data_IF_238937088399
#
_entry.id   IF_238937088399
#
_cell.length_a   1.000
_cell.length_b   1.000
_cell.length_c   1.000
_cell.angle_alpha   90.00
_cell.angle_beta   90.00
_cell.angle_gamma   90.00
#
_symmetry.space_group_name_H-M   'P 1'
#
loop_
_entity.id
_entity.type
_entity.pdbx_description
1 polymer ?
#
# COMPACT_ATOMS: atom_id res chain seq x y z
N UNK A 1 3.98 -12.55 8.92
CA UNK A 1 3.60 -11.47 8.53
C UNK A 1 2.08 -11.68 7.72
N UNK A 2 1.23 -11.98 7.76
CA UNK A 2 0.15 -12.09 6.59
C UNK A 2 0.22 -10.91 5.92
N UNK A 3 0.08 -10.96 4.78
CA UNK A 3 -0.24 -9.66 3.42
C UNK A 3 -1.30 -8.77 4.18
N UNK A 4 -2.64 -9.41 4.22
CA UNK A 4 -3.16 -8.54 5.17
C UNK A 4 -2.38 -7.59 6.64
N UNK A 5 -1.70 -8.00 7.30
CA UNK A 5 -1.55 -7.49 8.44
C UNK A 5 -0.34 -6.63 7.77
N UNK A 6 0.41 -6.67 6.90
CA UNK A 6 1.30 -5.82 6.00
C UNK A 6 0.74 -4.50 5.77
N UNK A 7 -0.15 -4.84 4.82
CA UNK A 7 -0.94 -3.66 4.37
C UNK A 7 -1.84 -3.12 5.24
N UNK A 8 -2.55 -3.39 6.41
CA UNK A 8 -3.28 -2.56 7.45
C UNK A 8 -2.24 -1.60 8.24
N UNK A 9 -0.84 -2.23 8.45
CA UNK A 9 0.55 -1.26 8.93
C UNK A 9 0.65 -0.16 8.11
N UNK A 10 0.29 -0.49 6.15
CA UNK A 10 0.84 0.59 5.60
C UNK A 10 -0.32 1.88 6.04
N UNK A 11 -1.57 1.49 6.00
CA UNK A 11 -2.48 2.88 6.43
C UNK A 11 -2.43 3.15 7.89
N UNK A 12 -2.01 2.45 8.74
CA UNK A 12 -1.38 3.07 10.14
C UNK A 12 -0.10 3.80 10.05
N UNK A 13 0.77 3.28 9.55
CA UNK A 13 2.14 4.34 9.25
C UNK A 13 1.68 5.26 8.45
N UNK A 14 0.66 5.51 7.42
CA UNK A 14 0.59 6.90 6.92
C UNK A 14 -0.06 7.66 7.94
N UNK A 15 -1.15 7.46 8.39
CA UNK A 15 -1.93 8.21 9.52
C UNK A 15 -1.23 8.76 10.56
N UNK A 16 -0.02 7.95 10.84
CA UNK A 16 0.58 8.31 12.45
C UNK A 16 1.64 9.34 11.70
N UNK A 17 1.93 8.86 10.69
CA UNK A 17 3.07 10.24 9.49
C UNK A 17 2.27 11.30 9.72
N UNK A 18 1.23 11.47 8.86
CA UNK A 18 0.66 12.75 8.89
C UNK A 18 0.79 13.19 10.27
N UNK A 19 0.24 12.62 10.96
CA UNK A 19 -0.38 13.22 12.45
C UNK A 19 1.13 13.72 13.35
N UNK A 20 2.57 13.15 13.28
CA UNK A 20 3.54 13.93 13.47
C UNK A 20 4.18 14.45 12.69
N UNK A 21 3.32 15.09 11.39
CA UNK A 21 3.85 15.80 10.40
C UNK A 21 2.99 17.21 10.65
N UNK A 22 1.78 17.09 11.40
CA UNK A 22 0.52 17.98 11.71
C UNK A 22 0.98 19.22 12.01
N UNK A 23 0.58 20.96 11.33
CA UNK A 23 0.93 21.77 12.01
C UNK A 23 0.07 21.82 13.83
N UNK A 24 0.36 22.17 14.49
CA UNK A 24 0.19 22.61 16.02
C UNK A 24 -0.51 23.46 15.67
N UNK A 25 -2.19 23.84 16.83
CA UNK A 25 -3.01 24.63 16.69
C UNK A 25 -2.88 26.25 16.41
N UNK A 26 -1.46 26.35 16.64
CA UNK A 26 -1.21 28.10 16.35
C UNK A 26 0.03 28.29 15.25
N UNK A 27 0.20 27.22 14.77
CA UNK A 27 1.41 27.02 13.71
C UNK A 27 0.24 27.13 12.52
N UNK A 28 1.07 27.91 11.48
CA UNK A 28 0.91 28.09 10.15
C UNK A 28 0.88 27.08 9.32
N UNK A 29 -0.08 26.22 8.20
CA UNK A 29 -0.17 25.48 7.68
C UNK A 29 0.67 25.14 6.49
N UNK A 30 1.55 25.89 6.18
CA UNK A 30 2.83 25.66 4.84
C UNK A 30 1.98 24.88 4.15
N UNK A 31 1.17 24.43 4.02
CA UNK A 31 1.08 23.64 2.69
C UNK A 31 0.79 22.07 2.91
N UNK A 32 0.82 21.92 4.00
CA UNK A 32 0.08 20.54 4.68
C UNK A 32 -0.72 20.30 4.45
N UNK A 33 -2.16 21.12 4.30
CA UNK A 33 -2.85 20.94 3.64
C UNK A 33 -3.22 19.94 2.58
N UNK A 34 -2.52 20.40 1.41
CA UNK A 34 -1.85 19.10 0.37
C UNK A 34 -1.70 17.72 0.53
N UNK A 35 -0.94 17.76 1.76
CA UNK A 35 -0.29 16.93 2.05
C UNK A 35 -1.99 15.81 2.63
N UNK A 36 -1.89 16.57 3.79
CA UNK A 36 -3.46 15.67 3.80
C UNK A 36 -4.32 14.79 2.85
N UNK A 37 -4.72 16.47 1.79
CA UNK A 37 -5.40 15.72 0.39
C UNK A 37 -4.84 14.45 -0.30
N UNK A 38 -3.67 14.52 -0.90
CA UNK A 38 -2.91 13.87 -1.34
C UNK A 38 -2.62 12.75 -0.49
N UNK A 39 -2.71 12.16 1.07
CA UNK A 39 -2.37 11.02 1.98
C UNK A 39 -3.92 10.58 1.58
N UNK A 40 -4.97 10.91 1.50
CA UNK A 40 -6.35 10.61 1.60
C UNK A 40 -6.87 9.81 0.35
N UNK A 41 -6.48 10.65 -0.88
CA UNK A 41 -5.75 10.02 -2.40
C UNK A 41 -5.46 8.85 -2.50
N UNK A 42 -4.59 8.84 -1.88
CA UNK A 42 -3.60 7.93 -1.58
C UNK A 42 -4.34 6.44 -0.88
N UNK A 43 -5.00 6.49 0.58
CA UNK A 43 -5.68 5.72 0.79
C UNK A 43 -6.68 5.37 0.17
N UNK A 44 -7.74 5.92 -0.58
CA UNK A 44 -8.65 5.43 -0.94
C UNK A 44 -8.36 4.40 -2.53
N UNK A 45 -6.94 4.90 -3.26
CA UNK A 45 -6.58 4.40 -4.49
C UNK A 45 -5.96 2.80 -4.10
N UNK A 46 -5.08 2.56 -2.46
CA UNK A 46 -4.85 1.35 -1.89
C UNK A 46 -6.30 0.79 -1.76
N UNK A 47 -7.04 1.02 -0.84
CA UNK A 47 -8.88 0.57 -0.47
C UNK A 47 -9.08 -0.13 -1.78
N UNK A 48 -9.33 0.94 -2.80
CA UNK A 48 -9.90 0.31 -4.26
C UNK A 48 -9.02 -0.57 -4.95
N UNK A 49 -7.48 -0.72 -4.99
CA UNK A 49 -7.16 -1.90 -5.35
C UNK A 49 -7.00 -3.22 -4.38
N UNK A 50 -7.58 -2.94 -2.69
CA UNK A 50 -7.25 -4.07 -2.19
C UNK A 50 -8.90 -4.97 -2.79
N UNK A 51 -9.62 -4.18 -3.07
CA UNK A 51 -11.04 -4.42 -3.35
C UNK A 51 -10.87 -5.55 -4.90
N UNK A 52 -10.18 -4.42 -5.69
CA UNK A 52 -9.55 -5.26 -7.01
C UNK A 52 -9.19 -6.64 -6.61
N UNK A 53 -7.56 -6.73 -5.78
CA UNK A 53 -6.95 -7.54 -5.35
C UNK A 53 -8.03 -9.01 -4.60
N UNK A 54 -9.12 -8.64 -3.94
CA UNK A 54 -9.73 -9.50 -3.16
C UNK A 54 -10.65 -10.61 -4.65
N UNK A 55 -10.97 -9.60 -5.55
CA UNK A 55 -11.83 -10.07 -6.49
C UNK A 55 -10.69 -11.12 -7.59
N UNK A 56 -9.69 -11.19 -7.59
CA UNK A 56 -8.91 -11.40 -8.80
C UNK A 56 -7.49 -11.82 -8.59
N UNK A 57 -7.17 -12.30 -7.31
CA UNK A 57 -6.25 -12.84 -6.24
C UNK A 57 -4.71 -12.06 -7.22
N UNK A 58 -5.09 -10.68 -7.39
CA UNK A 58 -4.41 -9.86 -7.89
C UNK A 58 -2.55 -9.35 -6.93
N UNK A 59 -1.54 -9.20 -7.40
CA UNK A 59 -0.21 -10.14 -6.91
C UNK A 59 -0.17 -9.38 -5.96
N UNK A 60 0.45 -10.07 -4.81
CA UNK A 60 0.97 -9.46 -3.72
C UNK A 60 2.75 -8.79 -3.84
N UNK A 61 2.97 -8.74 -5.00
CA UNK A 61 4.20 -8.31 -5.93
C UNK A 61 4.11 -6.91 -5.80
N UNK A 62 2.75 -6.41 -6.25
CA UNK A 62 2.14 -4.96 -6.30
C UNK A 62 2.41 -4.21 -4.97
N UNK A 63 2.27 -4.59 -3.65
CA UNK A 63 2.51 -4.66 -2.46
C UNK A 63 3.95 -4.46 -2.33
N UNK A 64 4.58 -5.44 -2.53
CA UNK A 64 5.96 -5.59 -2.64
C UNK A 64 6.73 -4.48 -3.30
N UNK A 65 6.49 -4.07 -4.29
CA UNK A 65 6.92 -2.72 -5.23
C UNK A 65 6.37 -1.52 -4.75
N UNK A 66 5.22 -1.92 -3.95
CA UNK A 66 4.52 -0.44 -3.29
C UNK A 66 5.77 0.18 -1.81
N UNK A 67 6.35 -1.18 -1.28
CA UNK A 67 7.04 -0.80 0.15
C UNK A 67 7.93 0.49 0.18
N UNK A 68 8.73 -0.07 -1.47
CA UNK A 68 9.59 1.68 -1.53
C UNK A 68 9.26 2.94 -1.70
N UNK A 69 8.24 2.57 -2.35
CA UNK A 69 7.42 4.14 -2.07
C UNK A 69 6.48 4.41 -1.02
N UNK A 70 6.17 3.50 -0.07
CA UNK A 70 5.77 3.71 1.04
C UNK A 70 6.94 4.24 1.96
N UNK A 71 8.53 3.68 2.22
CA UNK A 71 9.58 4.34 2.76
C UNK A 71 9.86 5.63 2.55
N UNK A 72 9.41 5.97 1.17
CA UNK A 72 9.97 7.64 0.55
C UNK A 72 8.81 8.23 1.19
N UNK A 73 7.53 7.98 1.42
CA UNK A 73 6.06 8.97 1.88
C UNK A 73 6.56 8.69 3.43
N UNK A 74 7.08 7.71 4.68
CA UNK A 74 7.27 8.10 6.16
C UNK A 74 8.46 8.86 5.54
N UNK A 75 9.76 8.75 5.49
CA UNK A 75 10.67 9.80 5.37
C UNK A 75 10.17 10.99 4.90
N UNK A 76 9.31 11.26 4.04
CA UNK A 76 8.73 13.11 3.59
C UNK A 76 8.05 13.26 4.53
N UNK A 77 7.05 12.48 5.32
CA UNK A 77 6.46 13.05 6.64
C UNK A 77 7.10 13.24 8.03
N UNK A 78 8.47 11.91 8.07
CA UNK A 78 9.28 12.67 9.24
C UNK A 78 10.11 13.54 8.84
N UNK A 79 10.20 14.58 7.60
CA UNK A 79 10.96 15.36 7.28
C UNK A 79 10.14 16.58 7.46
N UNK A 80 8.92 16.70 7.66
CA UNK A 80 8.13 17.81 7.46
C UNK A 80 7.84 18.39 9.04
N UNK A 81 7.97 16.83 9.41
CA UNK A 81 7.53 17.31 11.25
C UNK A 81 8.93 17.13 12.18
N UNK A 82 9.76 16.84 11.46
CA UNK A 82 11.35 17.45 12.08
C UNK A 82 11.91 18.71 11.68
N UNK A 83 11.05 19.29 10.34
CA UNK A 83 11.02 20.79 10.33
C UNK A 83 10.84 22.02 11.46
N UNK A 84 8.93 21.40 11.67
CA UNK A 84 8.86 21.90 12.06
C UNK A 84 9.00 22.16 13.61
N UNK A 85 9.18 20.83 14.29
CA UNK A 85 10.16 20.66 15.68
C UNK A 85 11.47 21.56 16.33
N UNK A 86 12.36 22.02 14.45
CA UNK A 86 13.47 22.54 14.88
C UNK A 86 13.25 23.95 14.49
N UNK A 87 12.23 24.17 14.35
CA UNK A 87 11.38 25.46 13.30
C UNK A 87 12.78 26.38 12.17
N UNK A 88 12.22 25.30 11.42
CA UNK A 88 12.80 25.45 10.13
C UNK A 88 12.37 27.04 9.52
N UNK A 89 13.14 27.16 8.33
CA UNK A 89 11.89 28.25 7.68
C UNK A 89 11.01 28.17 7.25
N UNK A 90 9.97 29.08 6.80
CA UNK A 90 8.74 28.70 6.09
C UNK A 90 9.37 28.00 4.26
N UNK A 91 10.05 28.79 3.76
CA UNK A 91 10.64 28.10 2.83
C UNK A 91 10.94 26.27 2.65
N UNK A 92 11.75 26.34 4.30
CA UNK A 92 12.32 24.56 3.77
C UNK A 92 10.90 24.30 4.49
N UNK A 93 10.05 23.90 5.00
CA UNK A 93 9.14 23.50 5.32
C UNK A 93 7.33 23.43 4.30
N UNK A 94 7.20 25.09 3.55
CA UNK A 94 7.00 24.66 2.17
C UNK A 94 7.57 23.48 1.06
N UNK A 95 8.28 23.60 0.93
CA UNK A 95 9.44 22.60 0.45
C UNK A 95 9.12 21.28 0.89
N UNK A 96 9.34 21.13 1.89
CA UNK A 96 9.13 19.50 2.13
C UNK A 96 7.93 19.09 2.11
N UNK A 97 6.56 19.61 2.50
CA UNK A 97 5.26 19.72 2.23
C UNK A 97 4.86 19.44 1.00
N UNK A 98 5.68 20.33 -0.15
CA UNK A 98 5.70 20.29 -1.38
C UNK A 98 5.81 19.27 -1.94
N UNK A 99 7.39 18.19 -1.62
CA UNK A 99 7.71 16.87 -1.83
C UNK A 99 7.00 15.90 -1.24
N UNK A 100 6.01 16.31 -0.01
CA UNK A 100 5.63 15.09 0.19
C UNK A 100 4.39 14.99 -0.20
N UNK A 101 3.50 15.51 -0.38
CA UNK A 101 2.64 15.83 -1.22
C UNK A 101 2.62 14.66 -2.80
N UNK A 102 3.95 15.30 -3.52
CA UNK A 102 4.14 14.89 -4.47
C UNK A 102 3.97 13.41 -4.62
N UNK A 103 5.10 12.89 -3.56
CA UNK A 103 5.36 11.38 -3.16
C UNK A 103 4.28 10.87 -2.87
N UNK A 104 3.35 11.04 -2.27
CA UNK A 104 2.35 10.90 -2.26
C UNK A 104 1.20 10.64 -3.68
N UNK A 105 1.00 11.84 -4.28
CA UNK A 105 0.47 11.32 -5.89
C UNK A 105 0.93 10.53 -6.60
N UNK A 106 2.56 10.37 -6.49
CA UNK A 106 3.33 9.04 -7.01
C UNK A 106 2.79 7.95 -6.75
N UNK A 107 3.25 7.58 -5.83
CA UNK A 107 2.07 6.63 -5.31
C UNK A 107 0.71 5.97 -5.59
N UNK A 108 0.01 7.10 -5.09
CA UNK A 108 -1.29 6.87 -6.57
C UNK A 108 -1.30 6.42 -7.30
N UNK A 109 -0.81 7.58 -8.41
CA UNK A 109 -0.54 7.03 -9.62
C UNK A 109 0.00 5.39 -9.74
N UNK A 110 0.61 5.01 -9.01
CA UNK A 110 1.29 3.53 -9.27
C UNK A 110 -0.15 3.02 -9.19
N UNK A 111 -0.73 2.67 -7.80
CA UNK A 111 -2.20 2.28 -8.01
C UNK A 111 -3.14 2.20 -8.87
N UNK A 112 -3.58 3.36 -8.96
CA UNK A 112 -4.06 3.47 -10.70
C UNK A 112 -3.72 2.31 -12.14
N UNK A 113 -2.00 2.96 -11.98
CA UNK A 113 -1.29 2.14 -13.13
C UNK A 113 -1.50 0.76 -12.95
N UNK A 114 -1.15 0.17 -11.86
CA UNK A 114 -1.70 -1.25 -11.50
C UNK A 114 -3.24 -1.96 -11.60
N UNK A 115 -4.26 -1.07 -11.22
CA UNK A 115 -5.66 -1.34 -11.33
C UNK A 115 -5.72 -1.08 -13.19
N UNK A 116 -5.28 -0.69 -13.93
CA UNK A 116 -5.39 -0.26 -15.13
C UNK A 116 -4.74 -1.43 -15.62
N UNK A 117 -4.14 -2.11 -15.23
CA UNK A 117 -3.16 -3.61 -15.77
C UNK A 117 -4.19 -4.58 -15.56
N UNK A 118 -4.85 -4.67 -14.38
CA UNK A 118 -6.08 -5.52 -13.71
C UNK A 118 -7.06 -5.56 -14.87
N UNK A 119 -7.42 -4.92 -14.96
CA UNK A 119 -8.67 -4.63 -15.47
C UNK A 119 -8.61 -4.96 -17.13
N UNK A 120 -7.00 -4.58 -17.83
CA UNK A 120 -6.61 -4.69 -19.09
C UNK A 120 -6.41 -6.69 -19.37
N UNK A 121 -5.70 -7.31 -17.99
CA UNK A 121 -5.42 -8.61 -18.02
C UNK A 121 -7.30 -9.67 -18.16
N UNK A 122 -8.50 -8.50 -17.57
CA UNK A 122 -9.59 -9.06 -17.19
C UNK A 122 -10.06 -9.56 -18.83
N UNK A 123 -10.27 -8.20 -19.30
CA UNK A 123 -10.83 -8.09 -21.15
C UNK A 123 -10.40 -8.88 -21.81
N UNK A 124 -8.69 -9.15 -21.85
CA UNK A 124 -8.13 -9.86 -22.63
C UNK A 124 -8.42 -11.33 -22.46
N UNK A 125 -8.67 -11.76 -20.89
CA UNK A 125 -9.33 -13.43 -20.78
C UNK A 125 -10.48 -13.34 -20.69
N UNK A 126 -11.59 -12.60 -20.86
CA UNK A 126 -12.76 -12.39 -21.57
C UNK A 126 -13.15 -12.80 -23.36
N UNK A 127 -12.12 -12.16 -23.92
CA UNK A 127 -11.76 -12.57 -24.97
C UNK A 127 -10.96 -14.25 -25.83
N UNK A 128 -10.79 -14.74 -24.66
CA UNK A 128 -10.27 -16.35 -24.78
C UNK A 128 -11.17 -17.01 -25.20
N UNK A 129 -11.25 -18.11 -25.90
CA UNK A 129 -12.10 -19.01 -26.26
C UNK A 129 -12.15 -20.14 -25.34
N UNK A 130 -13.23 -20.59 -25.21
CA UNK A 130 -13.99 -21.24 -23.79
C UNK A 130 -12.79 -21.87 -23.07
N UNK A 131 -12.51 -22.88 -23.95
CA UNK A 131 -11.26 -24.22 -23.20
C UNK A 131 -10.37 -23.08 -22.97
N UNK A 132 -9.55 -22.42 -23.36
CA UNK A 132 -8.46 -21.92 -22.87
C UNK A 132 -8.78 -21.17 -21.46
N UNK A 133 -9.73 -20.33 -21.98
CA UNK A 133 -10.26 -19.88 -20.50
C UNK A 133 -10.33 -20.76 -18.98
N UNK A 134 -11.04 -21.99 -19.28
CA UNK A 134 -11.34 -22.97 -18.58
C UNK A 134 -9.76 -23.96 -18.01
N UNK A 135 -9.16 -23.97 -18.60
CA UNK A 135 -7.97 -24.49 -18.57
C UNK A 135 -7.03 -23.54 -17.18
N UNK A 136 -7.26 -21.84 -17.83
CA UNK A 136 -6.24 -21.23 -17.31
C UNK A 136 -6.86 -20.85 -15.73
N UNK A 137 -8.22 -20.89 -15.70
CA UNK A 137 -9.16 -20.97 -14.39
C UNK A 137 -8.66 -22.31 -13.90
N UNK A 138 -8.51 -23.11 -13.79
CA UNK A 138 -8.16 -24.75 -13.43
C UNK A 138 -6.76 -24.19 -13.05
N UNK A 139 -6.25 -23.47 -13.75
CA UNK A 139 -4.88 -23.54 -13.33
C UNK A 139 -4.44 -22.49 -12.25
N UNK A 140 -5.42 -21.50 -11.87
CA UNK A 140 -5.11 -20.25 -10.99
C UNK A 140 -6.00 -21.10 -9.30
N UNK A 141 -6.98 -22.42 -10.03
CA UNK A 141 -7.79 -22.81 -8.66
C UNK A 141 -6.82 -23.66 -7.88
N UNK A 142 -5.58 -24.10 -8.59
CA UNK A 142 -4.76 -25.33 -8.70
C UNK A 142 -3.28 -24.56 -8.01
N UNK A 143 -2.99 -23.10 -8.67
CA UNK A 143 -2.38 -22.33 -7.81
C UNK A 143 -2.68 -22.00 -6.28
N UNK A 144 -4.04 -21.79 -6.25
CA UNK A 144 -4.66 -21.05 -4.99
C UNK A 144 -4.47 -22.19 -4.12
N UNK A 145 -4.92 -23.70 -4.49
CA UNK A 145 -5.38 -24.89 -3.62
C UNK A 145 -3.45 -24.86 -3.02
N UNK A 146 -2.37 -24.60 -3.88
CA UNK A 146 -1.17 -24.98 -3.13
C UNK A 146 -0.75 -24.17 -2.26
N UNK A 147 -1.62 -22.85 -2.66
CA UNK A 147 -0.69 -21.97 -1.85
C UNK A 147 -1.45 -21.85 -0.44
N UNK A 148 -3.04 -22.35 -0.35
CA UNK A 148 -3.65 -22.20 1.08
C UNK A 148 -3.29 -23.12 1.38
N UNK A 149 -2.39 -24.47 1.39
CA UNK A 149 -1.67 -25.89 1.94
C UNK A 149 -0.64 -25.43 1.97
N UNK A 150 0.21 -24.28 1.81
CA UNK A 150 1.37 -23.74 2.18
C UNK A 150 1.29 -22.81 2.91
N UNK A 151 0.33 -22.39 3.00
CA UNK A 151 -0.18 -21.91 4.36
C UNK A 151 -0.68 -22.00 5.14
N UNK A 152 -1.08 -22.89 5.40
CA UNK A 152 -1.86 -23.84 6.41
C UNK A 152 -0.76 -24.70 7.46
N UNK A 153 0.70 -25.35 6.58
CA UNK A 153 1.58 -25.71 6.58
C UNK A 153 2.17 -25.12 7.46
N UNK A 154 2.41 -23.83 7.45
CA UNK A 154 3.56 -22.53 7.90
C UNK A 154 2.98 -22.48 9.22
N UNK A 155 1.66 -22.24 9.20
CA UNK A 155 0.63 -22.10 10.74
C UNK A 155 0.92 -22.71 11.71
N UNK A 156 0.79 -24.35 11.01
CA UNK A 156 0.78 -25.40 11.95
C UNK A 156 2.40 -25.83 12.27
N UNK A 157 3.43 -25.22 11.43
CA UNK A 157 4.32 -25.38 12.15
C UNK A 157 4.63 -24.06 12.97
N UNK A 158 4.30 -22.76 12.89
CA UNK A 158 4.24 -21.95 13.91
C UNK A 158 3.38 -22.25 15.59
N UNK A 159 2.14 -22.99 15.12
CA UNK A 159 1.71 -23.62 16.78
C UNK A 159 2.48 -24.66 16.91
N UNK A 160 3.41 -25.65 16.81
CA UNK A 160 4.12 -26.38 17.00
C UNK A 160 5.37 -26.09 17.65
N UNK A 161 6.14 -25.03 17.18
CA UNK A 161 7.14 -24.33 17.61
C UNK A 161 6.89 -23.78 19.13
N UNK A 162 5.27 -23.23 19.62
CA UNK A 162 4.85 -22.26 20.38
C UNK A 162 4.42 -23.91 21.84
N UNK A 163 4.57 -25.22 21.45
CA UNK A 163 4.29 -26.14 22.18
C UNK A 163 5.17 -26.98 22.57
N UNK A 164 6.87 -26.17 22.39
CA UNK A 164 7.78 -26.98 22.48
C UNK A 164 8.79 -26.01 23.71
N UNK A 165 8.13 -25.38 24.86
CA UNK A 165 8.80 -25.50 26.20
C UNK A 165 9.08 -26.54 26.88
N UNK A 166 10.28 -27.33 26.61
CA UNK A 166 11.34 -28.23 27.88
C UNK A 166 12.21 -27.13 28.80
#
# INVERSE_FOLDING_TARGET
>A
MELYDMVDGYYQDIADGITRAEPHENEPDYGFEEVRQAADALQAEMRDFRLEEERDEASPETWAEYKSMHNAIQDSLYRIGSSRRTKQSELVIRGESAHAAATLRNAGRFFRRERARLAKQADVQQTLPEKQRQERQKWQLRKAVKRRIARKAKINRRGNDKGRFR
#
